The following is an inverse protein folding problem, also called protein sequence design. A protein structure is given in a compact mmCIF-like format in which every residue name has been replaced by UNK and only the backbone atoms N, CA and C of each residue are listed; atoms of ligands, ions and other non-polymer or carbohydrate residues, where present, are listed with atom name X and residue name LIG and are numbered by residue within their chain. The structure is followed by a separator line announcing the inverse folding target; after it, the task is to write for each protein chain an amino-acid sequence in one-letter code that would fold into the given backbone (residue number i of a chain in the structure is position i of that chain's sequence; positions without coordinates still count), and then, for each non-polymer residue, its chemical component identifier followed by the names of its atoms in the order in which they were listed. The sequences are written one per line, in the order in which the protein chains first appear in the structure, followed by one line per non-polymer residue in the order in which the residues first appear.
data_IF_320539586684
#
_entry.id   IF_320539586684
#
_cell.length_a   1.000
_cell.length_b   1.000
_cell.length_c   1.000
_cell.angle_alpha   90.00
_cell.angle_beta   90.00
_cell.angle_gamma   90.00
#
_symmetry.space_group_name_H-M   'P 1'
#
loop_
_entity.id
_entity.type
_entity.pdbx_description
1 polymer ?
#
# COMPACT_ATOMS: atom_id res chain seq x y z
N UNK A 1 -11.03 3.41 6.21
CA UNK A 1 -10.60 2.01 5.68
C UNK A 1 -9.67 1.69 6.97
N UNK A 2 -10.00 -0.27 6.77
CA UNK A 2 -8.83 -0.07 8.11
C UNK A 2 -7.32 -0.77 6.75
N UNK A 3 -6.07 -0.69 7.10
CA UNK A 3 -5.14 -0.99 6.33
C UNK A 3 -4.34 -2.15 7.53
N UNK A 4 -3.97 -3.23 6.70
CA UNK A 4 -3.20 -4.51 7.71
C UNK A 4 -1.64 -4.38 7.16
N UNK A 5 -1.09 -4.24 7.99
CA UNK A 5 0.58 -4.37 7.97
C UNK A 5 1.33 -4.79 8.63
N UNK A 6 2.54 -5.02 8.25
CA UNK A 6 3.52 -5.65 9.46
C UNK A 6 3.96 -4.53 10.57
N UNK A 7 4.46 -4.76 11.67
CA UNK A 7 4.36 -4.10 13.15
C UNK A 7 5.97 -3.13 12.45
N UNK A 8 6.50 -3.92 11.42
CA UNK A 8 7.68 -2.81 11.16
C UNK A 8 7.76 -1.90 9.78
N UNK A 9 6.33 -1.84 9.65
CA UNK A 9 5.45 -0.24 9.17
C UNK A 9 6.26 1.00 9.75
N UNK A 10 6.65 1.89 9.03
CA UNK A 10 7.41 3.43 9.01
C UNK A 10 6.41 4.10 10.05
N UNK A 11 6.84 4.56 10.81
CA UNK A 11 5.70 5.76 11.27
C UNK A 11 5.16 6.97 10.18
N UNK A 12 5.93 6.84 9.54
CA UNK A 12 5.57 8.17 8.47
C UNK A 12 4.42 7.51 7.65
N UNK A 13 4.11 6.23 7.15
CA UNK A 13 3.15 5.24 7.00
C UNK A 13 2.36 5.42 7.28
N UNK A 14 2.07 4.91 8.63
CA UNK A 14 1.13 4.52 9.31
C UNK A 14 0.38 6.11 10.20
N UNK A 15 1.45 7.50 9.92
CA UNK A 15 0.72 8.79 9.94
C UNK A 15 -0.05 8.95 8.90
N UNK A 16 0.43 8.58 7.70
CA UNK A 16 -0.53 9.36 6.37
C UNK A 16 -1.81 8.13 6.31
N UNK A 17 -1.54 7.04 6.26
CA UNK A 17 -3.06 6.19 7.06
C UNK A 17 -3.84 7.17 7.92
N UNK A 18 -3.24 7.34 8.91
CA UNK A 18 -4.46 8.37 9.80
C UNK A 18 -4.68 9.44 8.98
N UNK A 19 -4.20 10.26 8.72
CA UNK A 19 -4.42 11.38 7.97
C UNK A 19 -5.01 11.06 6.65
N UNK A 20 -4.99 10.59 5.94
CA UNK A 20 -6.76 9.83 4.91
C UNK A 20 -7.98 9.13 5.93
N UNK A 21 -7.64 9.23 7.29
CA UNK A 21 -8.98 8.42 8.48
C UNK A 21 -9.17 6.85 7.71
N UNK A 22 -8.08 6.73 7.86
CA UNK A 22 -7.80 5.14 8.03
C UNK A 22 -7.32 4.72 9.51
N UNK A 23 -7.77 3.42 9.53
CA UNK A 23 -6.98 2.65 10.98
C UNK A 23 -5.86 1.35 10.59
N UNK A 24 -5.11 1.70 11.43
CA UNK A 24 -3.75 0.97 10.81
C UNK A 24 -4.10 -0.24 12.08
N UNK A 25 -3.88 -1.86 11.24
CA UNK A 25 -3.85 -3.07 12.09
C UNK A 25 -2.45 -3.94 11.79
N UNK A 26 -2.01 -4.14 13.03
CA UNK A 26 -0.75 -4.58 12.77
C UNK A 26 -0.57 -5.77 12.81
N UNK A 27 0.44 -6.71 12.07
CA UNK A 27 0.81 -7.83 12.02
C UNK A 27 1.64 -8.63 12.48
N UNK A 28 2.53 -9.27 12.87
CA UNK A 28 3.97 -9.60 13.36
C UNK A 28 4.73 -9.65 12.24
N UNK A 29 4.14 -10.65 11.11
CA UNK A 29 4.51 -11.02 10.01
C UNK A 29 4.01 -10.68 8.44
N UNK A 30 4.59 -10.18 7.57
CA UNK A 30 4.02 -9.87 6.38
C UNK A 30 3.22 -10.90 5.69
N UNK A 31 3.73 -12.85 5.73
CA UNK A 31 2.98 -13.20 5.58
C UNK A 31 1.76 -13.46 6.30
N UNK A 32 1.28 -12.55 7.16
CA UNK A 32 -0.18 -12.80 7.94
C UNK A 32 -1.11 -11.62 6.98
N UNK A 33 -0.57 -10.41 6.40
CA UNK A 33 -1.06 -9.82 6.12
C UNK A 33 -2.32 -9.93 5.37
N UNK A 34 -2.51 -10.81 4.81
CA UNK A 34 -3.52 -11.16 3.93
C UNK A 34 -4.72 -12.07 4.49
N UNK A 35 -4.41 -13.55 5.11
CA UNK A 35 -5.42 -13.72 6.05
C UNK A 35 -5.99 -12.96 6.78
N UNK A 36 -5.35 -11.66 7.57
CA UNK A 36 -6.01 -11.41 8.89
C UNK A 36 -6.78 -10.05 7.55
N UNK A 37 -6.30 -9.84 6.76
CA UNK A 37 -7.02 -8.50 6.03
C UNK A 37 -8.41 -9.29 5.70
N UNK A 38 -8.06 -10.32 5.15
CA UNK A 38 -9.75 -11.15 4.69
C UNK A 38 -10.41 -11.65 6.00
N UNK A 39 -9.94 -11.75 7.04
CA UNK A 39 -10.90 -11.96 8.79
C UNK A 39 -10.99 -10.78 9.14
N UNK A 40 -10.81 -9.94 9.05
CA UNK A 40 -11.29 -8.50 9.49
C UNK A 40 -12.60 -7.93 8.51
N UNK A 41 -12.15 -8.48 7.09
CA UNK A 41 -13.04 -8.24 6.16
C UNK A 41 -14.88 -8.80 6.57
N UNK A 42 -14.44 -10.10 6.93
CA UNK A 42 -15.52 -11.05 7.10
C UNK A 42 -16.30 -10.60 8.52
N UNK A 43 -15.79 -10.40 9.48
CA UNK A 43 -15.90 -9.77 10.96
C UNK A 43 -16.34 -8.65 10.93
N UNK A 44 -16.21 -7.42 9.76
CA UNK A 44 -16.65 -6.15 9.76
C UNK A 44 -17.75 -6.03 8.85
N UNK A 45 -18.26 -7.42 7.77
CA UNK A 45 -19.17 -7.18 6.85
C UNK A 45 -18.22 -6.38 5.55
N UNK A 46 -17.18 -6.22 6.04
CA UNK A 46 -16.40 -4.98 4.69
C UNK A 46 -15.91 -6.20 3.38
N UNK A 47 -15.41 -5.07 2.97
CA UNK A 47 -15.09 -5.73 0.98
C UNK A 47 -12.99 -5.72 1.76
N UNK A 48 -12.54 -6.87 1.58
CA UNK A 48 -11.41 -6.78 1.13
C UNK A 48 -10.82 -6.22 -0.19
N UNK A 49 -9.64 -5.11 -0.14
CA UNK A 49 -9.22 -4.51 -1.45
C UNK A 49 -8.24 -5.20 -1.47
N UNK A 50 -7.64 -5.88 -2.03
CA UNK A 50 -6.28 -7.05 -2.16
C UNK A 50 -5.97 -5.88 -3.40
N UNK A 51 -4.78 -5.02 -3.24
CA UNK A 51 -3.67 -4.25 -3.73
C UNK A 51 -2.53 -4.65 -4.79
N UNK A 52 -2.60 -6.26 -4.08
CA UNK A 52 -1.63 -6.67 -4.54
C UNK A 52 -1.98 -8.16 -5.86
N UNK A 53 -2.32 -8.96 -5.17
CA UNK A 53 -3.45 -10.02 -6.12
C UNK A 53 -3.75 -9.66 -7.70
N UNK A 54 -4.59 -8.54 -7.52
CA UNK A 54 -5.35 -7.89 -8.62
C UNK A 54 -4.16 -6.76 -9.20
N UNK A 55 -2.65 -6.38 -8.62
CA UNK A 55 -1.42 -5.83 -9.98
C UNK A 55 -1.50 -6.50 -10.58
N UNK A 56 -1.11 -7.74 -10.51
CA UNK A 56 -0.63 -8.85 -11.57
C UNK A 56 -1.61 -8.30 -13.10
N UNK A 57 -3.06 -7.89 -12.93
CA UNK A 57 -3.99 -7.56 -13.71
C UNK A 57 -4.78 -6.24 -13.79
N UNK A 58 -4.39 -5.41 -12.87
CA UNK A 58 -5.05 -3.84 -12.52
C UNK A 58 -3.86 -3.35 -12.56
N UNK A 59 -3.18 -3.31 -13.92
CA UNK A 59 -1.72 -2.36 -14.12
C UNK A 59 -2.68 -0.95 -15.05
N UNK A 60 -2.84 0.16 -13.69
CA UNK A 60 -2.85 1.30 -13.89
C UNK A 60 -1.46 1.65 -13.25
N UNK A 61 -0.41 0.96 -12.86
CA UNK A 61 0.99 1.73 -12.56
C UNK A 61 1.86 1.97 -13.90
N UNK A 62 0.95 1.66 -15.19
CA UNK A 62 1.24 2.05 -16.41
C UNK A 62 0.74 3.72 -16.61
N UNK A 63 0.12 3.56 -16.11
CA UNK A 63 -0.70 5.11 -15.98
C UNK A 63 0.26 6.58 -15.82
N UNK A 64 1.00 6.70 -16.30
CA UNK A 64 2.00 8.02 -16.24
C UNK A 64 2.26 8.79 -15.37
N UNK A 65 2.90 7.76 -14.28
CA UNK A 65 2.90 8.80 -12.60
C UNK A 65 3.96 7.92 -11.78
N UNK A 66 4.97 6.79 -12.26
CA UNK A 66 5.86 6.50 -11.48
C UNK A 66 6.52 7.05 -11.07
N UNK A 67 7.40 7.42 -10.10
CA UNK A 67 8.22 8.39 -9.75
C UNK A 67 9.96 8.32 -9.42
N UNK A 68 9.68 6.61 -9.59
CA UNK A 68 10.95 5.97 -10.52
C UNK A 68 11.56 6.37 -11.89
N UNK A 69 10.89 6.41 -12.86
CA UNK A 69 11.02 7.01 -14.16
C UNK A 69 10.96 8.12 -14.54
N UNK A 70 10.56 9.02 -13.60
CA UNK A 70 10.44 10.25 -13.43
C UNK A 70 11.68 11.16 -12.97
N UNK A 71 11.82 10.66 -11.65
CA UNK A 71 13.45 11.00 -11.31
C UNK A 71 14.06 10.32 -12.04
N UNK A 72 14.64 9.49 -12.80
CA UNK A 72 15.46 9.14 -14.00
C UNK A 72 16.09 10.04 -15.37
N UNK A 73 14.32 10.03 -15.52
CA UNK A 73 14.46 11.23 -16.92
C UNK A 73 14.73 12.98 -16.21
N UNK A 74 14.20 13.36 -14.77
CA UNK A 74 15.43 14.65 -14.25
C UNK A 74 16.31 14.46 -13.90
N UNK A 75 17.41 13.15 -13.71
CA UNK A 75 18.43 12.80 -13.47
C UNK A 75 19.27 13.24 -15.15
N UNK A 76 18.24 13.23 -16.21
CA UNK A 76 19.05 13.09 -17.51
C UNK A 76 19.48 14.36 -17.88
N UNK A 77 18.05 15.49 -17.33
CA UNK A 77 18.47 16.88 -17.77
C UNK A 77 19.22 17.73 -16.83
N UNK A 78 19.62 17.23 -15.73
CA UNK A 78 20.94 18.37 -15.00
C UNK A 78 22.03 18.48 -15.82
N UNK A 79 22.38 19.47 -15.76
CA UNK A 79 23.55 19.63 -16.53
C UNK A 79 25.17 19.73 -15.43
N UNK A 80 25.95 19.34 -15.97
CA UNK A 80 27.82 19.39 -15.53
C UNK A 80 27.29 21.25 -14.59
#
# INVERSE_FOLDING_TARGET
FIAVMPRSTSAAKVAQIAFYGGRSHFVERGAQVYDEAARLARECGGHYMDQFTYAERATDWRGNNNIAESIFQQMRAEPH
#
